data_IF_314319459644
#
_entry.id   IF_314319459644
#
_cell.length_a   1.000
_cell.length_b   1.000
_cell.length_c   1.000
_cell.angle_alpha   90.00
_cell.angle_beta   90.00
_cell.angle_gamma   90.00
#
_symmetry.space_group_name_H-M   'P 1'
#
loop_
_entity.id
_entity.type
_entity.pdbx_description
1 polymer ?
#
# COMPACT_ATOMS: atom_id res chain seq x y z
N UNK A 1 5.81 5.04 11.42
CA UNK A 1 5.64 4.83 10.05
C UNK A 1 6.41 6.09 9.10
N UNK A 2 4.92 7.03 9.15
CA UNK A 2 4.73 8.28 8.34
C UNK A 2 5.78 9.33 8.85
N UNK A 3 5.72 9.43 9.89
CA UNK A 3 6.81 10.37 10.88
C UNK A 3 8.54 10.02 10.78
N UNK A 4 8.75 8.88 10.47
CA UNK A 4 10.02 8.46 9.76
C UNK A 4 10.09 8.51 8.30
N UNK A 5 9.74 8.89 7.60
CA UNK A 5 9.35 8.43 6.24
C UNK A 5 9.01 9.74 5.33
N UNK A 6 9.01 10.51 6.74
CA UNK A 6 8.47 11.92 6.35
C UNK A 6 9.26 12.62 4.86
N UNK A 7 10.60 12.95 5.34
CA UNK A 7 11.94 13.46 4.54
C UNK A 7 12.71 12.37 3.26
N UNK A 8 11.35 11.74 2.96
CA UNK A 8 11.83 10.61 2.18
C UNK A 8 11.93 11.55 0.60
N UNK A 9 13.16 11.77 -0.30
CA UNK A 9 13.25 11.93 -1.51
C UNK A 9 12.37 11.37 -2.38
N UNK A 10 11.65 11.92 -3.24
CA UNK A 10 10.83 11.47 -4.14
C UNK A 10 11.39 10.81 -5.39
N UNK A 11 11.02 10.10 -5.80
CA UNK A 11 11.87 8.55 -6.82
C UNK A 11 12.65 7.87 -5.87
N UNK A 12 12.73 7.60 -4.49
CA UNK A 12 13.18 6.49 -3.88
C UNK A 12 12.60 5.31 -3.35
N UNK A 13 13.39 4.37 -3.62
CA UNK A 13 13.20 2.93 -3.03
C UNK A 13 13.82 2.75 -2.42
N UNK A 14 13.30 2.75 -0.78
CA UNK A 14 14.03 2.29 0.75
C UNK A 14 15.24 1.90 0.88
N UNK A 15 14.90 0.76 -0.21
CA UNK A 15 15.30 -1.14 0.18
C UNK A 15 14.59 -1.52 1.91
N UNK A 16 13.77 -0.26 1.94
CA UNK A 16 13.27 -1.28 3.43
C UNK A 16 11.94 -2.12 3.67
N UNK A 17 12.18 -3.20 3.59
CA UNK A 17 10.95 -4.17 3.78
C UNK A 17 9.83 -3.29 4.99
N UNK A 18 9.14 -3.72 4.81
CA UNK A 18 7.94 -2.92 6.39
C UNK A 18 6.66 -4.05 5.96
N UNK A 19 6.15 -4.50 7.34
CA UNK A 19 4.83 -5.12 7.21
C UNK A 19 4.07 -4.23 7.82
N UNK A 20 2.64 -3.99 7.42
CA UNK A 20 1.10 -3.33 8.44
C UNK A 20 0.05 -4.12 8.89
N UNK A 21 -0.74 -3.67 9.43
CA UNK A 21 -2.08 -4.07 8.89
C UNK A 21 -2.74 -3.02 9.34
N UNK A 22 -4.13 -3.17 8.79
CA UNK A 22 -5.07 -2.11 9.06
C UNK A 22 -6.40 -2.25 8.29
N UNK A 23 -7.68 -1.94 8.63
CA UNK A 23 -8.57 -1.83 8.08
C UNK A 23 -8.58 -0.72 6.55
N UNK A 24 -9.10 -1.90 5.45
CA UNK A 24 -8.84 -0.70 4.07
C UNK A 24 -10.11 0.25 3.79
N UNK A 25 -10.03 1.46 3.89
CA UNK A 25 -10.80 2.96 4.00
C UNK A 25 -11.55 2.95 2.82
N UNK A 26 -10.36 2.51 1.46
CA UNK A 26 -10.85 2.69 0.79
C UNK A 26 -10.01 1.99 -0.45
N UNK A 27 -10.53 1.60 -1.87
CA UNK A 27 -9.75 0.84 -2.98
C UNK A 27 -9.84 1.55 -4.03
N UNK A 28 -9.26 1.79 -4.87
CA UNK A 28 -9.02 2.08 -6.47
C UNK A 28 -8.20 1.16 -7.39
N UNK A 29 -9.15 0.50 -8.16
CA UNK A 29 -8.68 -0.44 -9.37
C UNK A 29 -8.08 0.08 -10.57
N UNK A 30 -6.94 -0.33 -10.96
CA UNK A 30 -6.93 0.81 -12.14
C UNK A 30 -5.56 -0.16 -13.33
N UNK A 31 -6.49 -1.32 -13.52
CA UNK A 31 -6.09 -2.18 -14.29
C UNK A 31 -4.93 -3.60 -13.94
N UNK A 32 -3.92 -3.75 -13.63
CA UNK A 32 -2.88 -4.32 -13.54
C UNK A 32 -2.15 -3.78 -11.88
N UNK A 33 -2.67 -2.82 -11.38
CA UNK A 33 -2.08 -2.04 -10.32
C UNK A 33 -3.55 -1.37 -9.01
N UNK A 34 -3.11 -0.88 -8.21
CA UNK A 34 -4.40 -0.56 -6.97
C UNK A 34 -3.94 0.14 -5.99
N UNK A 35 -4.56 0.80 -5.96
CA UNK A 35 -4.09 2.03 -4.43
C UNK A 35 -5.17 1.69 -3.46
N UNK A 36 -4.94 1.48 -2.36
CA UNK A 36 -5.84 1.42 -1.40
C UNK A 36 -5.19 2.03 0.16
N UNK A 37 -6.51 2.74 0.96
CA UNK A 37 -5.81 3.57 2.43
C UNK A 37 -6.22 2.27 3.20
N UNK A 38 -5.43 2.03 3.64
CA UNK A 38 -5.34 1.26 5.22
C UNK A 38 -5.38 2.17 6.65
N UNK A 39 -6.17 1.70 7.48
CA UNK A 39 -6.41 2.75 9.00
C UNK A 39 -5.93 1.98 10.05
N UNK A 40 -4.64 2.20 10.50
CA UNK A 40 -4.65 1.77 12.16
C UNK A 40 -4.92 2.17 13.07
N UNK A 41 -4.63 2.60 14.51
CA UNK A 41 -4.65 2.91 15.48
C UNK A 41 -3.83 4.68 15.19
N UNK A 42 -3.02 4.57 14.56
CA UNK A 42 -2.42 5.63 14.17
C UNK A 42 -2.50 6.56 13.33
N UNK A 43 -3.17 6.01 12.30
CA UNK A 43 -3.73 7.26 11.11
C UNK A 43 -3.69 5.91 9.98
N UNK A 44 -3.79 6.91 8.85
CA UNK A 44 -4.03 6.33 7.21
C UNK A 44 -2.75 6.03 6.93
N UNK A 45 -2.43 4.80 6.22
CA UNK A 45 -1.10 4.79 4.99
C UNK A 45 -2.02 4.11 3.79
N UNK A 46 -1.30 4.71 2.58
CA UNK A 46 -1.95 4.71 1.29
C UNK A 46 -0.61 3.17 0.98
N UNK A 47 -1.47 2.37 0.45
CA UNK A 47 -0.86 0.74 -0.08
C UNK A 47 -0.39 1.06 -2.06
N UNK A 48 0.15 0.71 -2.81
CA UNK A 48 0.10 0.73 -3.53
C UNK A 48 1.02 -1.22 -4.29
N UNK A 49 -0.65 -1.43 -4.81
CA UNK A 49 -0.33 -2.75 -5.24
C UNK A 49 -0.47 -3.11 -6.50
N UNK A 50 0.76 -4.12 -7.16
CA UNK A 50 1.09 -4.10 -8.71
C UNK A 50 1.36 -5.86 -8.72
N UNK A 51 0.11 -6.20 -9.78
CA UNK A 51 -0.16 -7.27 -10.20
C UNK A 51 1.54 -8.38 -10.18
N UNK A 52 2.28 -7.50 -11.26
CA UNK A 52 3.71 -7.92 -11.34
C UNK A 52 4.63 -8.04 -10.28
N UNK A 53 4.52 -7.74 -9.13
CA UNK A 53 5.37 -7.64 -7.70
C UNK A 53 4.58 -8.73 -6.95
N UNK A 54 3.36 -9.14 -6.93
CA UNK A 54 2.60 -9.76 -6.00
C UNK A 54 1.99 -11.41 -6.66
N UNK A 55 1.76 -11.17 -8.07
CA UNK A 55 1.62 -12.51 -8.66
C UNK A 55 0.17 -12.62 -9.05
N UNK A 56 -0.58 -13.11 -9.72
CA UNK A 56 -1.54 -13.18 -10.30
C UNK A 56 -2.52 -13.23 -9.30
N UNK A 57 -2.13 -14.47 -8.67
CA UNK A 57 -3.21 -15.23 -8.10
C UNK A 57 -3.57 -13.88 -6.67
N UNK A 58 -2.80 -13.95 -5.68
CA UNK A 58 -2.52 -13.03 -4.88
C UNK A 58 -2.95 -11.36 -5.27
N UNK A 59 -2.96 -11.31 -6.89
CA UNK A 59 -3.89 -10.03 -6.89
C UNK A 59 -5.01 -10.30 -6.69
N UNK A 60 -5.52 -11.21 -7.70
CA UNK A 60 -6.77 -11.54 -7.84
C UNK A 60 -7.66 -11.51 -6.70
N UNK A 61 -6.96 -12.21 -5.51
CA UNK A 61 -7.58 -12.15 -4.15
C UNK A 61 -7.49 -11.05 -3.79
N UNK A 62 -6.79 -9.84 -3.81
CA UNK A 62 -6.75 -8.41 -3.35
C UNK A 62 -8.12 -7.61 -3.96
N UNK A 63 -8.15 -8.17 -5.17
CA UNK A 63 -9.45 -7.17 -6.26
C UNK A 63 -10.79 -7.71 -5.71
N UNK A 64 -10.92 -9.04 -4.98
CA UNK A 64 -12.07 -9.56 -4.23
C UNK A 64 -12.27 -8.73 -3.09
N UNK A 65 -10.98 -8.36 -2.43
CA UNK A 65 -11.16 -7.69 -0.58
C UNK A 65 -11.93 -6.26 -1.05
N UNK A 66 -12.90 -6.27 -0.01
CA UNK A 66 -13.81 -4.88 -0.02
C UNK A 66 -13.25 -3.93 1.35
N UNK A 67 -13.99 -2.58 0.92
CA UNK A 67 -13.71 -1.89 2.09
C UNK A 67 -14.16 -2.01 3.36
N UNK A 68 -13.53 -2.05 4.30
CA UNK A 68 -13.95 -2.71 5.52
C UNK A 68 -12.79 -3.70 5.95
N UNK A 69 -12.53 -4.72 5.14
CA UNK A 69 -11.74 -5.75 5.76
C UNK A 69 -10.44 -5.38 6.07
N UNK A 70 -10.25 -6.02 7.31
CA UNK A 70 -9.03 -5.99 7.87
C UNK A 70 -8.16 -6.70 6.99
N UNK A 71 -6.72 -6.75 6.34
CA UNK A 71 -6.18 -6.80 5.56
C UNK A 71 -4.04 -6.57 6.37
N UNK A 72 -3.48 -7.22 6.60
CA UNK A 72 -2.00 -7.16 6.42
C UNK A 72 -1.47 -7.27 4.82
N UNK A 73 -0.47 -6.64 4.91
CA UNK A 73 0.63 -6.65 3.64
C UNK A 73 1.81 -6.16 3.79
N UNK A 74 3.00 -6.95 3.35
CA UNK A 74 4.18 -6.46 3.56
C UNK A 74 4.85 -5.90 1.97
N UNK A 75 5.47 -5.11 2.47
CA UNK A 75 5.83 -3.81 0.91
C UNK A 75 6.61 -3.44 1.50
N UNK A 76 7.89 -2.64 0.21
CA UNK A 76 8.64 -1.75 0.15
C UNK A 76 8.05 -0.13 0.71
N UNK A 77 9.03 0.56 1.73
CA UNK A 77 8.67 1.92 1.92
C UNK A 77 9.26 2.74 0.70
N UNK A 78 8.34 3.45 -0.58
CA UNK A 78 8.94 4.39 -1.61
C UNK A 78 7.81 5.54 -1.80
N UNK A 79 8.69 6.53 -1.96
CA UNK A 79 7.57 8.67 -1.97
C UNK A 79 7.67 8.26 -3.46
N UNK A 80 6.01 8.08 -4.41
CA UNK A 80 5.98 8.25 -5.27
C UNK A 80 6.18 10.02 -5.75
N UNK A 81 6.43 10.04 -7.01
CA UNK A 81 6.71 11.72 -7.33
C UNK A 81 6.11 12.98 -7.35
N UNK A 82 4.30 12.47 -7.13
CA UNK A 82 3.51 13.28 -7.02
C UNK A 82 3.03 13.29 -5.51
N UNK A 83 3.46 12.89 -4.30
CA UNK A 83 3.20 13.09 -2.97
C UNK A 83 4.34 14.11 -2.49
N UNK A 84 2.93 15.04 -2.09
CA UNK A 84 2.90 16.46 -1.63
C UNK A 84 3.36 16.54 -0.76
#
# INVERSE_FOLDING_TARGET
MKEEYKDLPAEEDTGRMVSLAGRMMSKRVMGKASFAHLRDAKGDIQIFVKRDLLGDEAYAAFKKMDVGDIIACTGEVFRPKWAN
#
